data_IF_504263955923
#
_entry.id   IF_504263955923
#
_cell.length_a   1.000
_cell.length_b   1.000
_cell.length_c   1.000
_cell.angle_alpha   90.00
_cell.angle_beta   90.00
_cell.angle_gamma   90.00
#
_symmetry.space_group_name_H-M   'P 1'
#
loop_
_entity.id
_entity.type
_entity.pdbx_description
1 polymer ?
#
# COMPACT_ATOMS: atom_id res chain seq x y z
N UNK A 1 8.13 18.53 5.69
CA UNK A 1 7.62 19.74 5.12
C UNK A 1 8.68 20.14 4.32
N UNK A 2 9.94 21.11 4.78
CA UNK A 2 10.97 21.81 3.80
C UNK A 2 11.86 20.23 2.96
N UNK A 3 11.64 18.96 3.42
CA UNK A 3 12.51 17.89 2.50
C UNK A 3 11.75 17.40 1.40
N UNK A 4 10.60 17.78 1.34
CA UNK A 4 9.51 17.36 0.48
C UNK A 4 9.28 18.51 -0.58
N UNK A 5 9.34 19.64 -0.51
CA UNK A 5 9.62 21.03 -0.56
C UNK A 5 10.99 21.13 -1.80
N UNK A 6 12.40 21.10 -1.09
CA UNK A 6 13.52 20.75 -1.32
C UNK A 6 13.33 19.62 -2.77
N UNK A 7 12.95 18.79 -2.57
CA UNK A 7 12.91 17.37 -3.32
C UNK A 7 11.76 18.06 -4.59
N UNK A 8 10.70 18.95 -4.29
CA UNK A 8 9.97 19.05 -5.49
C UNK A 8 10.34 20.47 -6.40
N UNK A 9 11.39 21.48 -5.88
CA UNK A 9 12.13 22.21 -6.48
C UNK A 9 13.43 21.53 -7.21
N UNK A 10 14.21 20.29 -6.85
CA UNK A 10 14.89 20.22 -7.55
C UNK A 10 14.45 18.89 -8.74
N UNK A 11 13.19 18.77 -8.63
CA UNK A 11 12.48 17.73 -9.53
C UNK A 11 12.20 18.85 -10.69
N UNK A 12 11.94 19.95 -10.36
CA UNK A 12 11.38 21.40 -11.58
C UNK A 12 12.77 21.73 -12.33
N UNK A 13 13.57 21.86 -11.52
CA UNK A 13 14.61 22.46 -12.04
C UNK A 13 15.46 21.28 -13.08
N UNK A 14 15.74 20.23 -12.62
CA UNK A 14 15.88 19.08 -13.32
C UNK A 14 15.43 18.94 -14.89
N UNK A 15 13.96 19.32 -14.33
CA UNK A 15 13.09 19.38 -15.92
C UNK A 15 13.15 20.26 -16.40
N UNK A 16 13.48 21.82 -16.17
CA UNK A 16 13.91 22.99 -16.93
C UNK A 16 15.02 23.00 -17.85
N UNK A 17 16.13 22.34 -16.44
CA UNK A 17 17.65 22.30 -17.30
C UNK A 17 17.33 21.09 -18.89
N UNK A 18 16.97 20.29 -18.63
CA UNK A 18 16.38 19.20 -19.70
C UNK A 18 15.77 20.12 -20.88
N UNK A 19 14.59 20.73 -20.36
CA UNK A 19 13.70 21.44 -21.22
C UNK A 19 14.50 22.69 -22.37
N UNK A 20 15.31 23.24 -21.45
CA UNK A 20 16.20 24.38 -22.11
C UNK A 20 17.39 23.91 -23.02
N UNK A 21 17.54 22.71 -22.53
CA UNK A 21 18.69 22.43 -23.78
C UNK A 21 17.69 21.43 -25.45
N UNK A 22 16.71 21.62 -25.66
CA UNK A 22 15.42 21.24 -26.21
C UNK A 22 15.09 22.29 -27.53
N UNK A 23 15.46 22.01 -28.61
CA UNK A 23 14.50 23.03 -29.50
C UNK A 23 12.30 22.39 -29.13
N UNK A 24 12.05 23.39 -29.96
CA UNK A 24 10.71 23.34 -29.40
C UNK A 24 9.97 22.16 -29.87
N UNK A 25 10.08 21.43 -31.26
CA UNK A 25 9.90 20.09 -31.60
C UNK A 25 10.06 19.07 -30.48
N UNK A 26 11.47 19.08 -29.90
CA UNK A 26 11.87 18.62 -29.10
C UNK A 26 11.24 18.49 -27.47
N UNK A 27 10.74 19.86 -27.45
CA UNK A 27 10.33 19.64 -25.90
C UNK A 27 8.92 19.52 -25.85
N UNK A 28 8.56 19.47 -27.31
CA UNK A 28 6.94 18.75 -27.26
C UNK A 28 6.72 17.06 -27.48
N UNK A 29 7.82 17.30 -27.70
CA UNK A 29 7.97 15.79 -27.91
C UNK A 29 8.59 14.69 -26.70
N UNK A 30 9.11 15.75 -25.77
CA UNK A 30 9.80 14.86 -24.33
C UNK A 30 8.36 14.84 -23.72
N UNK A 31 7.76 15.92 -23.65
CA UNK A 31 6.44 16.32 -23.06
C UNK A 31 5.43 14.99 -23.27
N UNK A 32 5.53 15.00 -24.19
CA UNK A 32 4.56 13.77 -25.11
C UNK A 32 4.75 12.54 -23.95
N UNK A 33 6.19 11.71 -24.89
CA UNK A 33 6.49 10.85 -24.46
C UNK A 33 6.15 10.73 -22.61
N UNK A 34 7.05 11.98 -21.90
CA UNK A 34 7.03 11.79 -20.21
C UNK A 34 5.56 11.44 -20.05
N UNK A 35 4.15 12.33 -20.76
CA UNK A 35 3.17 12.37 -20.02
C UNK A 35 2.32 10.33 -20.51
N UNK A 36 2.68 10.01 -21.35
CA UNK A 36 2.73 8.85 -22.13
C UNK A 36 3.16 7.72 -21.51
N UNK A 37 4.65 7.65 -20.48
CA UNK A 37 5.10 7.27 -19.61
C UNK A 37 4.41 7.00 -18.36
N UNK A 38 4.20 8.42 -17.94
CA UNK A 38 2.99 8.43 -16.32
C UNK A 38 2.11 7.93 -16.42
N UNK A 39 0.95 8.02 -17.69
CA UNK A 39 -0.09 7.11 -17.82
C UNK A 39 0.25 5.94 -17.88
N UNK A 40 1.43 5.05 -18.72
CA UNK A 40 1.51 3.72 -18.74
C UNK A 40 1.80 3.06 -17.36
N UNK A 41 2.41 3.88 -16.59
CA UNK A 41 3.36 3.51 -15.45
C UNK A 41 1.97 3.54 -14.35
N UNK A 42 1.32 4.52 -14.39
CA UNK A 42 -0.13 4.63 -13.45
C UNK A 42 -0.90 3.24 -13.81
N UNK A 43 -1.17 3.05 -15.02
CA UNK A 43 -2.07 1.51 -15.59
C UNK A 43 -1.51 0.12 -15.31
N UNK A 44 0.04 -0.09 -15.95
CA UNK A 44 1.11 -0.86 -14.58
C UNK A 44 0.43 -1.28 -13.24
N UNK A 45 0.69 -0.20 -12.29
CA UNK A 45 0.65 -0.23 -11.14
C UNK A 45 -0.83 -0.66 -10.42
N UNK A 46 -2.04 0.08 -11.56
CA UNK A 46 -3.61 -0.09 -11.86
C UNK A 46 -3.49 -1.76 -11.43
N UNK A 47 -2.91 -2.79 -12.33
CA UNK A 47 -2.95 -3.89 -13.09
C UNK A 47 -2.38 -4.51 -12.12
N UNK A 48 -1.11 -4.28 -11.52
CA UNK A 48 -0.82 -5.44 -10.69
C UNK A 48 -1.80 -5.06 -9.37
N UNK A 49 -2.42 -3.75 -8.92
CA UNK A 49 -3.04 -4.18 -8.00
C UNK A 49 -4.24 -5.13 -8.05
N UNK A 50 -4.91 -4.74 -8.95
CA UNK A 50 -5.69 -5.94 -9.37
C UNK A 50 -5.65 -7.19 -9.29
N UNK A 51 -4.54 -7.75 -10.02
CA UNK A 51 -3.85 -8.73 -9.92
C UNK A 51 -3.63 -9.63 -8.76
N UNK A 52 -3.02 -8.43 -7.77
CA UNK A 52 -2.32 -8.58 -6.41
C UNK A 52 -4.16 -8.86 -5.39
N UNK A 53 -5.06 -8.25 -5.81
CA UNK A 53 -6.30 -8.28 -4.76
C UNK A 53 -6.83 -9.83 -5.37
N UNK A 54 -6.61 -9.90 -6.98
CA UNK A 54 -7.53 -11.19 -6.89
C UNK A 54 -6.94 -12.65 -6.64
N UNK A 55 -5.29 -12.56 -7.05
CA UNK A 55 -4.85 -13.64 -7.32
C UNK A 55 -3.92 -13.87 -6.29
N UNK A 56 -3.32 -12.70 -5.47
CA UNK A 56 -1.77 -12.61 -4.89
C UNK A 56 -1.82 -13.41 -3.32
N UNK A 57 -0.96 -13.64 -3.05
CA UNK A 57 -0.78 -14.57 -1.67
C UNK A 57 -1.53 -13.94 -0.20
N UNK A 58 -2.42 -14.56 0.23
CA UNK A 58 -3.28 -13.99 1.08
C UNK A 58 -2.53 -14.29 2.79
N UNK A 59 -2.31 -12.44 3.24
CA UNK A 59 -1.77 -12.09 4.26
C UNK A 59 -3.01 -11.39 4.97
N UNK A 60 -3.45 -11.94 6.50
CA UNK A 60 -4.54 -11.74 6.98
C UNK A 60 -3.85 -11.11 8.33
N UNK A 61 -4.32 -9.87 8.40
CA UNK A 61 -4.31 -9.25 9.49
C UNK A 61 -5.47 -9.22 10.84
N UNK A 62 -5.02 -9.96 11.90
CA UNK A 62 -6.27 -10.18 12.80
C UNK A 62 -6.14 -9.17 14.02
N UNK A 63 -7.49 -8.02 13.73
CA UNK A 63 -7.23 -6.85 14.13
C UNK A 63 -8.93 -7.34 15.57
N UNK A 64 -8.53 -8.80 16.04
CA UNK A 64 -9.73 -8.79 17.54
C UNK A 64 -9.15 -8.33 18.47
N UNK A 65 -7.79 -7.98 18.46
CA UNK A 65 -7.22 -7.94 19.62
C UNK A 65 -6.72 -6.17 20.11
N UNK A 66 -7.45 -5.20 18.58
CA UNK A 66 -7.81 -3.79 19.14
C UNK A 66 -7.84 -3.21 20.23
N UNK A 67 -8.72 -3.61 21.28
CA UNK A 67 -9.66 -3.50 22.67
C UNK A 67 -8.51 -3.46 23.43
N UNK A 68 -7.38 -3.96 23.40
CA UNK A 68 -6.19 -4.75 24.13
C UNK A 68 -4.54 -3.32 23.96
N UNK A 69 -4.99 -2.66 22.93
CA UNK A 69 -4.05 -1.92 22.37
C UNK A 69 -4.63 -0.34 22.70
N UNK A 70 -3.23 0.09 23.26
CA UNK A 70 -2.88 1.82 23.63
C UNK A 70 -3.15 2.33 22.35
N UNK A 71 -3.48 3.59 22.24
CA UNK A 71 -3.71 4.29 20.98
C UNK A 71 -2.00 4.69 20.63
N UNK A 72 -0.76 4.65 21.01
CA UNK A 72 0.29 4.41 20.24
C UNK A 72 0.35 3.24 19.53
N UNK A 73 0.14 2.10 20.56
CA UNK A 73 0.06 0.66 19.42
C UNK A 73 -0.66 0.53 18.98
N UNK A 74 -1.84 0.95 18.55
CA UNK A 74 -3.03 0.89 16.87
C UNK A 74 -2.01 1.99 16.60
N UNK A 75 -1.67 3.09 16.64
CA UNK A 75 -0.73 4.80 16.12
C UNK A 75 0.45 3.33 15.20
N UNK A 76 1.34 2.95 15.54
CA UNK A 76 2.32 1.80 15.78
C UNK A 76 2.12 0.48 14.34
N UNK A 77 1.17 0.12 14.95
CA UNK A 77 0.40 -1.09 14.18
C UNK A 77 -0.35 -0.97 12.79
N UNK A 78 -0.97 0.25 12.72
CA UNK A 78 -1.24 1.13 11.23
C UNK A 78 -0.32 1.87 10.38
N UNK A 79 0.84 1.84 10.70
CA UNK A 79 2.13 2.47 10.29
C UNK A 79 2.84 1.38 9.69
N UNK A 80 2.64 0.21 10.67
CA UNK A 80 3.47 -1.25 9.60
C UNK A 80 2.71 -1.65 8.74
N UNK A 81 1.32 -1.71 9.04
CA UNK A 81 0.21 -2.06 7.88
C UNK A 81 0.88 -1.26 6.28
N UNK A 82 1.27 0.13 6.86
CA UNK A 82 1.25 1.14 5.72
C UNK A 82 2.42 0.97 5.03
N UNK A 83 3.80 0.35 5.84
CA UNK A 83 4.96 0.07 5.32
C UNK A 83 5.20 -0.87 4.34
N UNK A 84 3.83 -1.97 4.98
CA UNK A 84 4.27 -2.97 4.34
C UNK A 84 3.24 -3.26 2.90
N UNK A 85 2.28 -2.25 2.67
CA UNK A 85 1.46 -2.58 1.31
C UNK A 85 2.22 -1.84 0.85
N UNK A 86 3.11 -0.35 0.97
CA UNK A 86 4.04 0.48 0.22
C UNK A 86 5.44 -0.65 -0.32
N UNK A 87 5.79 -1.19 0.52
CA UNK A 87 6.86 -2.22 0.47
C UNK A 87 6.38 -3.07 -0.60
N UNK A 88 5.01 -3.67 -1.21
CA UNK A 88 4.33 -4.91 -1.86
C UNK A 88 4.78 -4.12 -2.97
N UNK A 89 3.48 -2.84 -3.28
CA UNK A 89 4.11 -2.13 -4.26
C UNK A 89 4.75 -1.41 -4.79
N UNK A 90 6.23 -1.33 -4.19
CA UNK A 90 7.53 -0.98 -4.68
C UNK A 90 8.43 -1.80 -4.60
N UNK A 91 8.57 -3.24 -4.42
CA UNK A 91 8.66 -4.68 -5.02
C UNK A 91 8.38 -5.30 -5.76
N UNK A 92 6.87 -4.70 -6.34
CA UNK A 92 5.92 -5.73 -6.71
C UNK A 92 5.80 -7.44 -6.20
N UNK A 93 5.55 -7.49 -5.13
CA UNK A 93 5.10 -8.80 -4.46
C UNK A 93 3.59 -8.89 -4.23
N UNK A 94 2.95 -10.06 -5.21
CA UNK A 94 1.67 -10.15 -5.47
C UNK A 94 1.18 -10.76 -4.25
N UNK A 95 0.71 -9.46 -3.19
CA UNK A 95 -0.14 -10.13 -2.08
C UNK A 95 -1.47 -9.30 -1.70
N UNK A 96 -2.56 -10.49 -1.19
CA UNK A 96 -3.65 -10.03 -0.77
C UNK A 96 -3.70 -9.58 0.87
N UNK A 97 -4.25 -8.50 0.99
CA UNK A 97 -4.52 -7.56 2.19
C UNK A 97 -5.51 -7.99 2.83
N UNK A 98 -6.06 -8.98 4.20
CA UNK A 98 -7.11 -8.93 4.24
C UNK A 98 -6.98 -8.59 5.64
N UNK A 99 -8.04 -7.96 6.75
CA UNK A 99 -8.21 -7.15 7.74
C UNK A 99 -9.51 -8.25 8.24
N UNK A 100 -9.87 -8.75 9.86
CA UNK A 100 -10.73 -9.19 9.73
C UNK A 100 -10.64 -9.09 11.46
N UNK A 101 -11.76 -8.87 11.90
CA UNK A 101 -12.89 -8.39 13.00
C UNK A 101 -12.03 -6.92 12.97
N UNK A 102 -12.79 -6.23 12.11
CA UNK A 102 -12.43 -4.95 11.38
C UNK A 102 -13.81 -4.40 11.22
N UNK A 103 -14.41 -3.05 11.71
CA UNK A 103 -15.28 -2.76 11.56
C UNK A 103 -15.38 -0.67 10.87
N UNK A 104 -16.22 -0.24 10.68
CA UNK A 104 -15.66 1.55 9.92
C UNK A 104 -15.51 1.97 10.97
N UNK A 105 -15.96 2.01 12.11
CA UNK A 105 -15.52 3.21 13.55
C UNK A 105 -14.72 2.31 14.22
N UNK A 106 -14.11 1.50 14.25
CA UNK A 106 -12.99 1.09 14.97
C UNK A 106 -11.36 1.96 15.23
N UNK A 107 -10.95 2.03 16.26
CA UNK A 107 -9.77 3.21 16.14
C UNK A 107 -8.53 2.25 15.25
N UNK A 108 -8.45 1.24 15.08
CA UNK A 108 -7.45 1.23 13.87
C UNK A 108 -8.13 1.48 12.42
N UNK A 109 -9.22 1.27 12.37
CA UNK A 109 -10.31 1.75 11.31
C UNK A 109 -9.51 3.50 10.73
N UNK A 110 -10.20 3.97 12.03
CA UNK A 110 -9.92 5.48 12.04
C UNK A 110 -8.79 5.58 12.13
N UNK A 111 -7.75 5.11 12.06
CA UNK A 111 -6.19 5.44 12.03
C UNK A 111 -5.04 5.40 11.23
N UNK A 112 -6.28 4.15 10.29
CA UNK A 112 -5.53 3.79 8.69
C UNK A 112 -6.09 4.89 7.87
N UNK A 113 -7.19 5.54 8.10
CA UNK A 113 -7.71 6.44 7.29
C UNK A 113 -7.30 7.65 7.08
N UNK A 114 -5.92 8.50 7.75
CA UNK A 114 -5.33 8.74 7.61
C UNK A 114 -4.00 8.58 6.73
N UNK A 115 -4.24 7.00 6.40
CA UNK A 115 -3.05 6.96 5.24
C UNK A 115 -3.64 6.63 4.20
N UNK A 116 -4.96 7.07 4.02
CA UNK A 116 -5.50 7.23 3.15
C UNK A 116 -5.97 5.44 2.66
N UNK A 117 -6.23 5.03 3.70
CA UNK A 117 -6.92 3.68 3.37
C UNK A 117 -7.85 3.17 2.28
N UNK A 118 -9.30 4.24 2.35
CA UNK A 118 -10.21 4.25 1.63
C UNK A 118 -9.78 3.94 0.48
N UNK A 119 -8.47 4.60 -0.55
CA UNK A 119 -7.86 4.08 -1.60
C UNK A 119 -7.00 2.81 -1.88
N UNK A 120 -7.11 2.27 -0.87
CA UNK A 120 -6.16 0.53 -1.28
C UNK A 120 -7.16 -0.58 -1.85
N UNK A 121 -6.68 -1.00 -2.44
CA UNK A 121 -7.23 -2.67 -2.66
C UNK A 121 -7.14 -3.56 -1.85
N UNK A 122 -7.89 -3.47 -0.70
CA UNK A 122 -7.74 -4.45 0.95
C UNK A 122 -9.08 -5.31 0.24
N UNK A 123 -9.50 -6.45 1.18
CA UNK A 123 -10.41 -7.01 1.59
C UNK A 123 -10.37 -6.58 3.19
N UNK A 124 -11.98 -6.34 3.46
CA UNK A 124 -11.89 -6.42 5.11
C UNK A 124 -13.62 -7.08 5.42
N UNK A 125 -13.04 -7.70 6.69
CA UNK A 125 -13.59 -8.37 7.05
C UNK A 125 -13.66 -8.83 8.27
N UNK A 126 -15.45 -8.55 8.54
CA UNK A 126 -16.31 -8.01 10.13
C UNK A 126 -16.23 -9.56 11.30
N UNK A 127 -15.75 -10.34 9.97
CA UNK A 127 -15.74 -11.71 10.98
C UNK A 127 -14.29 -12.18 11.53
N UNK A 128 -14.43 -13.43 12.29
CA UNK A 128 -13.32 -14.15 12.05
C UNK A 128 -12.17 -14.89 11.08
N UNK A 129 -10.94 -15.15 11.06
CA UNK A 129 -10.45 -15.46 9.86
C UNK A 129 -10.61 -16.80 9.92
N UNK A 130 -11.05 -17.58 11.02
CA UNK A 130 -11.16 -19.06 10.91
C UNK A 130 -13.22 -19.40 9.87
N UNK A 131 -13.51 -18.14 9.75
CA UNK A 131 -14.60 -18.42 9.75
C UNK A 131 -14.85 -18.10 7.87
N UNK A 132 -13.95 -17.42 7.59
CA UNK A 132 -13.80 -16.32 6.09
C UNK A 132 -13.04 -17.49 5.24
N UNK A 133 -11.34 -18.23 6.23
CA UNK A 133 -10.44 -18.91 5.37
C UNK A 133 -10.94 -20.68 5.40
N UNK A 134 -10.56 -21.35 4.31
CA UNK A 134 -10.06 -22.62 4.94
C UNK A 134 -9.33 -23.31 5.84
N UNK A 135 -9.53 -23.82 7.08
CA UNK A 135 -9.16 -24.15 8.54
C UNK A 135 -7.71 -24.67 8.14
N UNK A 136 -8.03 -25.17 7.39
CA UNK A 136 -6.52 -26.43 7.06
C UNK A 136 -5.42 -25.82 5.78
N UNK A 137 -5.59 -24.71 5.45
CA UNK A 137 -4.85 -23.67 5.18
C UNK A 137 -4.34 -22.47 5.79
N UNK A 138 -4.78 -22.00 7.43
CA UNK A 138 -4.52 -20.96 8.12
C UNK A 138 -3.47 -21.23 8.70
N UNK A 139 -2.19 -20.54 8.46
CA UNK A 139 -1.11 -20.52 9.02
C UNK A 139 -1.29 -19.09 10.13
N UNK A 140 -1.02 -19.62 11.63
CA UNK A 140 -0.61 -18.50 12.63
C UNK A 140 0.58 -18.37 12.77
N UNK A 141 0.68 -17.14 12.14
CA UNK A 141 2.63 -16.49 12.46
C UNK A 141 2.56 -16.44 14.11
N UNK A 142 2.92 -16.94 15.34
CA UNK A 142 3.26 -16.97 16.29
C UNK A 142 4.96 -16.80 16.86
N UNK A 143 5.25 -16.34 17.62
CA UNK A 143 6.61 -16.52 17.84
C UNK A 143 6.66 -17.58 18.82
N UNK A 144 5.59 -18.16 19.70
CA UNK A 144 5.94 -19.10 20.46
C UNK A 144 5.17 -20.53 19.70
N UNK A 145 5.19 -20.71 18.24
CA UNK A 145 5.05 -21.19 17.82
C UNK A 145 6.34 -22.99 17.44
N UNK A 146 6.04 -23.83 17.71
CA UNK A 146 7.05 -25.08 17.78
C UNK A 146 7.85 -25.23 16.45
N UNK A 147 7.08 -25.01 15.29
CA UNK A 147 7.52 -25.06 13.78
C UNK A 147 8.12 -24.08 13.12
N UNK A 148 8.90 -23.66 12.53
CA UNK A 148 9.60 -22.61 12.11
C UNK A 148 9.56 -22.78 10.98
N UNK A 149 8.81 -21.75 10.08
CA UNK A 149 8.29 -21.49 8.96
C UNK A 149 8.93 -21.27 7.80
#
# INVERSE_FOLDING_TARGET
PEEKKRKKEKKREALLKILNNLNEEEKIAFLKERKLSEIKKKEEKKQFLIKSYNEGYKICFNCSFQNLMEEKEISSLAKQIFLSYHYMLKKKVPVQFHFTHMNDNDDISSTLKKYSFDKWMVHIHKDDYWNIFNKDKIVVLSPDASEVG
#
